data_IF_393095395845
#
_entry.id   IF_393095395845
#
_cell.length_a   1.000
_cell.length_b   1.000
_cell.length_c   1.000
_cell.angle_alpha   90.00
_cell.angle_beta   90.00
_cell.angle_gamma   90.00
#
_symmetry.space_group_name_H-M   'P 1'
#
loop_
_entity.id
_entity.type
_entity.pdbx_description
1 polymer ?
#
# COMPACT_ATOMS: atom_id res chain seq x y z
N UNK A 1 -0.74 1.66 -15.86
CA UNK A 1 1.00 0.93 -15.24
C UNK A 1 1.50 0.78 -16.85
N UNK A 2 2.69 1.14 -17.22
CA UNK A 2 3.29 0.84 -18.04
C UNK A 2 4.64 0.19 -17.90
N UNK A 3 4.91 -0.70 -18.18
CA UNK A 3 6.22 -1.70 -17.80
C UNK A 3 7.20 -0.97 -18.81
N UNK A 4 8.25 -0.79 -18.02
CA UNK A 4 9.65 -0.38 -18.86
C UNK A 4 10.80 -1.47 -17.79
N UNK A 5 12.19 -1.70 -19.10
CA UNK A 5 13.22 -2.66 -18.71
C UNK A 5 14.51 -1.20 -18.76
N UNK A 6 15.43 -1.43 -17.92
CA UNK A 6 16.73 -1.01 -18.04
C UNK A 6 17.59 -2.18 -18.60
N UNK A 7 18.52 -2.26 -19.57
CA UNK A 7 19.10 -2.77 -19.99
C UNK A 7 20.86 -2.41 -18.71
N UNK A 8 21.29 -3.29 -18.29
CA UNK A 8 22.32 -3.17 -17.47
C UNK A 8 23.25 -4.73 -17.34
N UNK A 9 24.57 -4.15 -17.03
CA UNK A 9 25.66 -5.48 -17.30
C UNK A 9 26.52 -5.19 -16.01
N UNK A 10 26.88 -6.10 -15.71
CA UNK A 10 27.63 -6.71 -14.74
C UNK A 10 28.85 -6.07 -15.09
N UNK A 11 29.90 -5.42 -13.79
CA UNK A 11 31.51 -5.29 -14.40
C UNK A 11 32.56 -6.76 -14.41
N UNK A 12 33.44 -5.93 -14.35
CA UNK A 12 34.62 -7.03 -14.47
C UNK A 12 34.67 -7.81 -12.74
N UNK A 13 34.36 -7.83 -12.03
CA UNK A 13 33.88 -8.22 -10.78
C UNK A 13 32.74 -9.24 -10.53
N UNK A 14 31.62 -8.81 -11.74
CA UNK A 14 30.10 -10.00 -11.21
C UNK A 14 29.55 -8.94 -10.92
N UNK A 15 29.88 -7.38 -10.24
CA UNK A 15 28.64 -6.89 -9.61
C UNK A 15 28.08 -5.73 -10.40
N UNK A 16 26.60 -5.79 -10.19
CA UNK A 16 25.51 -4.67 -10.49
C UNK A 16 25.57 -3.34 -10.26
N UNK A 17 25.82 -2.77 -10.83
CA UNK A 17 25.77 -1.13 -9.97
C UNK A 17 24.99 -0.33 -11.11
N UNK A 18 24.03 -0.08 -10.10
CA UNK A 18 22.70 1.23 -10.33
C UNK A 18 23.51 2.30 -10.73
N UNK A 19 22.98 2.91 -11.80
CA UNK A 19 24.00 4.54 -12.06
C UNK A 19 23.21 5.38 -10.90
N UNK A 20 23.70 6.55 -10.42
CA UNK A 20 23.40 7.64 -10.05
C UNK A 20 21.66 8.03 -10.57
N UNK A 21 21.99 8.22 -11.49
CA UNK A 21 20.59 8.90 -12.64
C UNK A 21 19.75 7.50 -12.56
N UNK A 22 19.56 6.88 -12.60
CA UNK A 22 18.94 5.32 -11.51
C UNK A 22 18.19 5.95 -10.73
N UNK A 23 18.99 5.64 -9.78
CA UNK A 23 18.35 6.00 -8.30
C UNK A 23 17.48 6.98 -8.51
N UNK A 24 18.16 8.60 -9.01
CA UNK A 24 17.52 10.21 -9.16
C UNK A 24 15.87 9.38 -9.66
N UNK A 25 15.92 8.72 -10.57
CA UNK A 25 14.93 8.72 -11.49
C UNK A 25 13.33 8.16 -10.51
N UNK A 26 13.83 7.16 -9.44
CA UNK A 26 13.46 6.51 -8.52
C UNK A 26 13.13 7.30 -7.17
N UNK A 27 13.71 8.97 -6.90
CA UNK A 27 13.75 9.46 -5.64
C UNK A 27 14.45 9.26 -4.90
N UNK A 28 15.57 8.30 -4.73
CA UNK A 28 16.62 7.87 -4.56
C UNK A 28 17.76 9.21 -4.53
N UNK A 29 17.84 9.73 -3.29
CA UNK A 29 18.89 10.51 -3.40
C UNK A 29 20.19 10.24 -2.36
N UNK A 30 21.31 11.01 -2.63
CA UNK A 30 22.68 10.51 -1.69
C UNK A 30 23.08 10.38 -0.06
N UNK A 31 23.06 9.56 0.10
CA UNK A 31 22.71 8.77 1.50
C UNK A 31 21.83 8.13 1.93
N UNK A 32 20.43 8.44 1.20
CA UNK A 32 19.29 7.07 1.97
C UNK A 32 19.28 6.22 1.43
N UNK A 33 18.57 5.54 2.84
CA UNK A 33 18.55 3.79 3.14
C UNK A 33 17.81 3.38 1.87
N UNK A 34 18.07 2.35 1.59
CA UNK A 34 17.26 1.33 0.95
C UNK A 34 17.35 0.03 0.83
N UNK A 35 16.27 -0.49 0.98
CA UNK A 35 16.02 -2.03 0.82
C UNK A 35 16.01 -2.36 -0.27
N UNK A 36 17.23 -3.49 -0.43
CA UNK A 36 16.64 -4.78 -1.29
C UNK A 36 16.03 -6.05 -0.86
N UNK A 37 14.86 -6.33 -1.61
CA UNK A 37 14.20 -7.67 -1.15
C UNK A 37 14.22 -8.66 -2.17
N UNK A 38 13.98 -10.12 -1.70
CA UNK A 38 13.70 -11.06 -2.68
C UNK A 38 13.07 -11.84 -2.12
N UNK A 39 12.03 -12.39 -3.07
CA UNK A 39 11.22 -13.70 -2.78
C UNK A 39 12.38 -15.59 -2.33
N UNK A 40 12.39 -15.94 -1.30
CA UNK A 40 13.05 -17.11 -1.62
C UNK A 40 12.22 -18.02 -0.66
N UNK A 41 12.64 -19.54 -1.10
CA UNK A 41 11.21 -20.72 -0.33
C UNK A 41 11.72 -20.71 1.14
N UNK A 42 12.54 -20.46 1.70
CA UNK A 42 12.51 -20.13 3.36
C UNK A 42 13.56 -19.33 3.79
N UNK A 43 13.56 -19.27 5.56
CA UNK A 43 14.18 -18.54 5.87
C UNK A 43 15.99 -19.33 5.99
N UNK A 44 15.80 -20.48 6.00
CA UNK A 44 17.34 -21.43 6.06
C UNK A 44 17.72 -21.56 4.21
N UNK A 45 16.85 -21.07 3.20
CA UNK A 45 17.63 -21.52 2.24
C UNK A 45 16.85 -20.15 1.83
N UNK A 46 18.23 -18.91 1.26
CA UNK A 46 17.98 -17.55 0.96
C UNK A 46 18.45 -17.80 -0.18
N UNK A 47 18.33 -18.47 -1.33
CA UNK A 47 18.31 -18.53 -2.55
C UNK A 47 17.17 -17.66 -3.09
N UNK A 48 17.50 -16.52 -3.93
CA UNK A 48 17.11 -15.68 -4.92
C UNK A 48 16.37 -16.48 -6.27
N UNK A 49 15.73 -17.42 -6.17
CA UNK A 49 15.38 -18.51 -7.01
C UNK A 49 14.80 -18.02 -8.32
N UNK A 50 13.73 -16.72 -7.92
CA UNK A 50 12.71 -15.99 -9.26
C UNK A 50 13.85 -15.22 -9.80
N UNK A 51 15.17 -15.04 -9.36
CA UNK A 51 16.23 -13.90 -9.62
C UNK A 51 15.85 -12.79 -9.77
N UNK A 52 14.69 -11.95 -8.99
CA UNK A 52 14.19 -10.61 -8.87
C UNK A 52 14.25 -10.31 -7.69
N UNK A 53 14.05 -8.90 -7.73
CA UNK A 53 14.65 -8.10 -6.84
C UNK A 53 13.45 -6.67 -6.26
N UNK A 54 12.91 -6.13 -5.31
CA UNK A 54 11.81 -5.68 -5.14
C UNK A 54 12.73 -4.07 -4.52
N UNK A 55 13.11 -2.72 -5.05
CA UNK A 55 13.72 -1.67 -4.10
C UNK A 55 12.78 -1.13 -3.20
N UNK A 56 12.67 -0.62 -2.42
CA UNK A 56 12.09 0.04 -1.40
C UNK A 56 12.75 1.52 -0.68
N UNK A 57 12.34 2.21 -0.35
CA UNK A 57 13.11 2.92 0.76
C UNK A 57 12.98 2.51 1.90
N UNK A 58 11.16 2.06 2.20
CA UNK A 58 11.05 1.83 3.71
C UNK A 58 10.67 0.51 4.19
N UNK A 59 11.57 -0.37 3.41
CA UNK A 59 11.41 -1.55 3.48
C UNK A 59 9.85 -2.39 2.77
N UNK A 60 10.09 -3.91 3.13
CA UNK A 60 8.55 -4.38 2.99
C UNK A 60 7.67 -4.61 3.74
N UNK A 61 8.01 -4.57 4.67
CA UNK A 61 7.29 -4.79 6.06
C UNK A 61 6.10 -3.19 5.60
N UNK A 62 6.59 -2.04 5.73
CA UNK A 62 6.01 -0.96 5.55
C UNK A 62 4.85 -0.93 4.76
N UNK A 63 5.28 -1.79 3.26
CA UNK A 63 4.56 -1.43 2.09
C UNK A 63 3.41 -2.41 2.36
N UNK A 64 3.33 -3.33 3.15
CA UNK A 64 2.08 -4.19 3.53
C UNK A 64 1.05 -3.74 4.46
N UNK A 65 1.84 -2.96 5.05
CA UNK A 65 1.21 -2.04 5.98
C UNK A 65 0.16 -0.79 5.27
N UNK A 66 0.58 -0.01 4.12
CA UNK A 66 -0.02 0.41 3.35
C UNK A 66 -1.02 -0.25 2.53
N UNK A 67 -0.50 -1.47 1.94
CA UNK A 67 -1.76 -2.03 1.15
C UNK A 67 -2.60 -2.61 2.33
N UNK A 68 -2.52 -3.19 3.79
CA UNK A 68 -3.09 -3.36 4.69
C UNK A 68 -4.51 -2.43 4.78
N UNK A 69 -3.70 -0.76 4.76
CA UNK A 69 -4.65 0.06 4.60
C UNK A 69 -5.15 0.95 3.81
N UNK A 70 -4.94 0.19 2.31
CA UNK A 70 -5.81 -0.08 1.05
C UNK A 70 -6.92 -1.12 1.43
N UNK A 71 -6.83 -2.14 2.01
CA UNK A 71 -8.04 -2.79 2.05
C UNK A 71 -9.06 -2.15 2.88
N UNK A 72 -10.17 -1.84 1.49
CA UNK A 72 -11.49 -0.84 2.42
C UNK A 72 -12.20 -2.29 2.86
N UNK A 73 -12.16 -2.05 4.36
CA UNK A 73 -12.70 -2.84 5.07
C UNK A 73 -14.42 -2.46 5.64
N UNK A 74 -15.13 -3.04 5.19
CA UNK A 74 -16.81 -2.33 4.64
C UNK A 74 -17.18 -2.11 6.21
N UNK A 75 -17.57 -1.03 6.32
CA UNK A 75 -18.34 -0.20 7.23
C UNK A 75 -19.81 -1.31 7.19
N UNK A 76 -19.97 -1.80 8.40
CA UNK A 76 -21.01 -2.92 8.56
C UNK A 76 -21.38 -1.97 10.08
N UNK A 77 -22.73 -1.56 9.83
CA UNK A 77 -24.06 -0.99 10.87
C UNK A 77 -24.24 -2.11 11.12
N UNK A 78 -24.41 -2.02 13.05
CA UNK A 78 -25.07 -3.16 13.15
C UNK A 78 -27.13 -2.80 13.20
N UNK A 79 -28.04 -3.59 13.12
CA UNK A 79 -29.22 -3.16 12.71
C UNK A 79 -29.81 -2.64 13.98
N UNK A 80 -29.44 -2.61 15.40
CA UNK A 80 -29.63 -2.14 16.61
C UNK A 80 -29.17 -0.57 16.59
N UNK A 81 -28.45 -0.34 16.19
CA UNK A 81 -27.90 1.05 16.12
C UNK A 81 -28.79 1.99 15.40
N UNK A 82 -29.04 1.27 13.66
CA UNK A 82 -29.85 1.95 13.23
C UNK A 82 -31.32 2.14 13.86
N UNK A 83 -32.24 0.98 14.13
CA UNK A 83 -33.44 1.22 14.90
C UNK A 83 -33.00 2.28 15.68
N UNK A 84 -32.05 2.12 16.97
CA UNK A 84 -32.02 3.03 18.19
C UNK A 84 -31.30 4.15 18.15
N UNK A 85 -31.05 4.75 16.39
CA UNK A 85 -31.46 6.14 15.73
C UNK A 85 -32.47 6.33 14.77
N UNK A 86 -33.48 5.41 14.93
CA UNK A 86 -34.82 5.49 14.75
C UNK A 86 -34.37 6.01 12.94
N UNK A 87 -33.61 5.34 11.93
CA UNK A 87 -33.09 4.86 10.96
C UNK A 87 -33.86 3.87 10.26
N UNK A 88 -34.68 3.69 9.07
CA UNK A 88 -35.27 2.65 8.53
C UNK A 88 -33.73 1.73 8.06
N UNK A 89 -34.22 0.53 7.77
CA UNK A 89 -33.09 -0.51 7.51
C UNK A 89 -32.93 -0.62 5.90
N UNK A 90 -34.01 0.17 5.66
CA UNK A 90 -33.32 0.29 3.66
C UNK A 90 -33.08 2.00 3.25
N UNK A 91 -32.86 2.96 4.15
CA UNK A 91 -32.76 4.00 4.29
C UNK A 91 -31.72 4.09 3.14
N UNK A 92 -31.52 5.23 2.73
CA UNK A 92 -30.55 5.92 2.02
C UNK A 92 -29.36 6.65 3.27
N UNK A 93 -28.00 6.72 3.26
CA UNK A 93 -27.41 7.57 4.28
C UNK A 93 -26.56 7.85 3.72
N UNK A 94 -26.37 9.51 5.05
CA UNK A 94 -25.12 10.09 4.31
C UNK A 94 -24.30 10.12 5.48
N UNK A 95 -23.28 9.39 5.18
CA UNK A 95 -21.01 9.79 6.28
C UNK A 95 -20.89 11.18 6.44
N UNK A 96 -20.91 11.59 7.35
CA UNK A 96 -20.35 12.96 7.80
C UNK A 96 -19.46 13.10 8.85
N UNK A 97 -18.27 13.05 8.36
CA UNK A 97 -17.08 13.21 8.74
C UNK A 97 -16.72 14.53 9.76
N UNK A 98 -16.59 14.57 10.76
CA UNK A 98 -16.54 15.87 11.75
C UNK A 98 -14.73 15.73 12.76
N UNK A 99 -14.75 16.68 13.33
CA UNK A 99 -13.68 16.49 13.70
C UNK A 99 -13.87 15.67 15.17
N UNK A 100 -13.10 14.61 15.32
CA UNK A 100 -13.25 13.28 16.42
C UNK A 100 -14.51 12.56 16.30
N UNK A 101 -15.45 12.74 15.63
CA UNK A 101 -16.59 11.75 15.14
C UNK A 101 -17.18 11.55 13.74
N UNK A 102 -17.86 10.46 13.34
CA UNK A 102 -18.11 10.37 12.06
C UNK A 102 -19.87 10.42 12.87
N UNK A 103 -20.38 10.94 11.68
CA UNK A 103 -21.92 10.98 11.74
C UNK A 103 -22.73 10.09 10.73
N UNK A 104 -23.32 9.31 10.89
CA UNK A 104 -24.53 8.76 9.95
C UNK A 104 -25.63 9.00 10.44
N UNK A 105 -26.35 9.09 9.10
CA UNK A 105 -27.56 9.94 8.76
C UNK A 105 -28.68 9.56 7.95
N UNK A 106 -29.97 9.25 8.23
CA UNK A 106 -30.90 8.99 6.87
C UNK A 106 -30.53 10.61 6.10
N UNK A 107 -30.54 10.27 4.46
CA UNK A 107 -30.49 11.01 3.77
C UNK A 107 -31.66 11.98 3.62
N UNK A 108 -31.58 13.83 3.57
CA UNK A 108 -32.83 14.58 3.68
C UNK A 108 -33.21 14.65 2.75
N UNK A 109 -34.49 14.14 2.42
CA UNK A 109 -35.28 14.23 0.96
C UNK A 109 -35.17 16.24 0.72
N UNK A 110 -34.67 16.28 0.03
CA UNK A 110 -35.05 18.40 -0.73
C UNK A 110 -36.05 18.55 -0.71
N UNK A 111 -36.39 19.50 0.28
CA UNK A 111 -37.76 20.15 0.25
C UNK A 111 -37.56 21.18 -0.79
#
# INVERSE_FOLDING_TARGET
MILREIFLKTNENGELIIGKHILIQMGIEKGEQIYIAYLCPSEEDRKNEFREFILTKEGIENLQQDVELEEEVPLTIPNELMIDAEIPLDADLDVICKKGKILIQQVEAAE
#
